data_IF_351227933264
#
_entry.id   IF_351227933264
#
_cell.length_a   1.000
_cell.length_b   1.000
_cell.length_c   1.000
_cell.angle_alpha   90.00
_cell.angle_beta   90.00
_cell.angle_gamma   90.00
#
_symmetry.space_group_name_H-M   'P 1'
#
loop_
_entity.id
_entity.type
_entity.pdbx_description
1 polymer ?
#
# COMPACT_ATOMS: atom_id res chain seq x y z
N UNK A 1 6.72 -18.23 -8.65
CA UNK A 1 6.70 -17.73 -7.07
C UNK A 1 7.87 -16.49 -6.85
N UNK A 2 7.14 -15.37 -6.71
CA UNK A 2 7.59 -14.11 -6.39
C UNK A 2 8.50 -14.57 -4.72
N UNK A 3 9.25 -14.10 -4.76
CA UNK A 3 9.98 -14.15 -3.29
C UNK A 3 9.65 -12.90 -2.44
N UNK A 4 9.83 -12.85 -1.38
CA UNK A 4 9.65 -12.12 -0.02
C UNK A 4 10.79 -11.17 -0.29
N UNK A 5 9.72 -9.94 -0.59
CA UNK A 5 10.78 -8.39 -0.60
C UNK A 5 10.66 -8.02 0.29
N UNK A 6 11.13 -6.48 0.69
CA UNK A 6 11.09 -5.83 1.73
C UNK A 6 10.38 -4.58 1.57
N UNK A 7 9.27 -3.91 2.46
CA UNK A 7 9.01 -2.42 1.60
C UNK A 7 9.54 -1.91 2.21
N UNK A 8 9.78 -0.60 2.08
CA UNK A 8 9.99 0.71 2.77
C UNK A 8 8.91 1.70 2.17
N UNK A 9 7.89 2.01 3.35
CA UNK A 9 6.43 2.68 3.44
C UNK A 9 7.00 4.18 3.10
N UNK A 10 5.70 4.98 2.74
CA UNK A 10 5.72 6.85 2.79
C UNK A 10 5.15 7.02 3.64
N UNK A 11 6.07 7.76 4.41
CA UNK A 11 5.21 9.14 5.26
C UNK A 11 4.51 9.75 4.84
N UNK A 12 3.07 10.26 5.20
CA UNK A 12 2.10 11.07 4.60
C UNK A 12 2.59 12.57 5.01
N UNK A 13 2.65 13.76 4.82
CA UNK A 13 2.51 14.90 5.37
C UNK A 13 0.94 15.23 5.83
N UNK A 14 0.45 15.97 6.71
CA UNK A 14 -0.50 16.53 7.57
C UNK A 14 -0.46 17.19 8.31
N UNK A 15 -1.43 18.17 8.28
CA UNK A 15 -1.30 19.31 9.57
C UNK A 15 -1.68 18.55 11.18
N UNK A 16 -2.29 17.88 10.65
CA UNK A 16 -2.86 16.97 12.01
C UNK A 16 -1.67 15.79 12.40
N UNK A 17 -0.79 15.65 11.77
CA UNK A 17 0.25 14.84 11.70
C UNK A 17 1.44 14.98 13.13
N UNK A 18 1.48 13.97 13.68
CA UNK A 18 2.97 14.33 14.42
C UNK A 18 4.14 14.61 14.06
N UNK A 19 5.17 15.37 14.65
CA UNK A 19 6.13 15.76 13.98
C UNK A 19 7.30 14.86 14.38
N UNK A 20 6.98 14.26 15.81
CA UNK A 20 8.09 13.05 16.52
C UNK A 20 7.72 11.34 16.28
N UNK A 21 6.04 11.26 16.42
CA UNK A 21 5.77 9.97 16.26
C UNK A 21 6.34 9.01 15.13
N UNK A 22 5.58 9.23 14.24
CA UNK A 22 6.66 8.37 12.73
C UNK A 22 7.85 8.49 12.66
N UNK A 23 8.54 9.49 12.87
CA UNK A 23 10.41 9.22 12.90
C UNK A 23 10.41 8.73 13.83
N UNK A 24 10.22 8.72 14.94
CA UNK A 24 10.88 7.80 16.08
C UNK A 24 10.43 5.87 15.92
N UNK A 25 8.87 5.54 15.61
CA UNK A 25 8.66 4.43 14.84
C UNK A 25 9.48 3.96 13.98
N UNK A 26 10.40 4.65 13.00
CA UNK A 26 11.03 4.64 11.85
C UNK A 26 12.98 4.89 12.33
N UNK A 27 13.00 4.68 13.25
CA UNK A 27 14.65 5.40 13.94
C UNK A 27 15.06 6.41 13.19
N UNK A 28 14.45 7.46 13.15
CA UNK A 28 14.66 8.46 12.08
C UNK A 28 14.83 9.60 12.96
N UNK A 29 15.55 10.92 12.91
CA UNK A 29 15.23 12.11 13.25
C UNK A 29 14.30 12.68 12.56
N UNK A 30 12.89 13.34 13.43
CA UNK A 30 12.13 14.73 13.34
C UNK A 30 13.10 15.26 12.31
N UNK A 31 12.44 16.01 10.93
CA UNK A 31 12.91 16.18 10.29
C UNK A 31 12.42 17.95 10.41
N UNK A 32 11.17 17.83 11.62
CA UNK A 32 10.24 19.03 11.68
C UNK A 32 8.95 18.90 11.32
N UNK A 33 8.70 18.14 10.02
CA UNK A 33 7.38 18.40 9.25
C UNK A 33 6.17 17.01 9.96
N UNK A 34 5.10 17.73 9.98
CA UNK A 34 3.66 16.93 10.99
C UNK A 34 3.74 15.62 9.77
N UNK A 35 3.97 14.69 10.24
CA UNK A 35 3.36 13.57 9.74
C UNK A 35 2.64 12.48 10.50
N UNK A 36 1.64 11.82 9.01
CA UNK A 36 0.68 11.69 9.96
C UNK A 36 -0.22 10.18 9.94
N UNK A 37 0.43 9.84 8.64
CA UNK A 37 0.24 8.50 8.26
C UNK A 37 1.17 7.47 7.70
N UNK A 38 1.67 6.28 7.50
CA UNK A 38 2.69 5.77 7.19
C UNK A 38 1.76 4.54 5.90
N UNK A 39 2.35 4.51 4.87
CA UNK A 39 1.33 4.32 3.48
C UNK A 39 2.41 2.86 2.98
N UNK A 40 1.64 1.73 3.12
CA UNK A 40 2.25 0.34 2.59
C UNK A 40 1.34 -0.10 1.41
N UNK A 41 2.08 -0.05 0.45
CA UNK A 41 0.90 -0.56 -0.99
C UNK A 41 1.38 0.27 -1.89
N UNK A 42 0.58 -0.27 -3.46
CA UNK A 42 1.01 0.41 -4.53
C UNK A 42 -0.20 1.42 -4.72
N UNK A 43 -0.44 2.73 -3.72
CA UNK A 43 -1.32 3.76 -4.37
C UNK A 43 -0.39 4.65 -4.63
N UNK A 44 -1.04 5.36 -5.79
CA UNK A 44 -0.87 6.21 -7.16
C UNK A 44 -0.08 7.04 -6.69
N UNK A 45 -0.54 7.91 -5.54
CA UNK A 45 0.51 8.62 -4.66
C UNK A 45 1.81 9.20 -4.46
N UNK A 46 1.95 7.73 -3.74
CA UNK A 46 2.85 7.12 -3.11
C UNK A 46 2.97 5.51 -2.80
N UNK A 47 3.76 5.16 -3.91
CA UNK A 47 3.86 3.86 -3.97
C UNK A 47 4.85 3.53 -2.74
N UNK A 48 4.65 2.27 -2.04
CA UNK A 48 5.74 1.61 -1.63
C UNK A 48 6.97 1.50 -2.03
N UNK A 49 8.34 1.11 -1.50
CA UNK A 49 9.41 1.45 -2.76
C UNK A 49 9.81 -0.52 -2.12
N UNK A 50 10.26 -1.27 -3.24
CA UNK A 50 11.06 -2.47 -2.83
C UNK A 50 12.52 -2.55 -2.96
N UNK A 51 12.93 -2.72 -1.23
CA UNK A 51 14.12 -1.55 -0.81
C UNK A 51 15.40 -2.64 -1.24
N UNK A 52 15.12 -4.04 -1.05
CA UNK A 52 15.52 -4.77 -1.44
C UNK A 52 16.47 -5.77 -2.49
N UNK A 53 15.40 -4.70 -3.50
CA UNK A 53 15.61 -5.35 -4.71
C UNK A 53 16.94 -3.75 -5.86
N UNK A 54 17.91 -4.20 -6.53
CA UNK A 54 18.70 -2.94 -7.26
C UNK A 54 17.80 -1.69 -7.78
N UNK A 55 18.12 -0.65 -7.77
CA UNK A 55 16.99 -0.29 -7.95
C UNK A 55 15.38 0.64 -7.22
N UNK A 56 15.22 -0.25 -6.10
CA UNK A 56 13.84 0.43 -5.57
C UNK A 56 12.91 0.30 -6.37
N UNK A 57 13.23 -0.22 -6.74
CA UNK A 57 11.84 0.18 -8.01
C UNK A 57 10.09 0.04 -6.67
N UNK A 58 9.58 1.10 -7.15
CA UNK A 58 7.95 1.34 -6.75
C UNK A 58 6.77 0.35 -6.63
N UNK A 59 6.15 -0.65 -5.60
CA UNK A 59 5.43 -1.03 -5.90
C UNK A 59 4.02 -1.36 -6.94
N UNK A 60 3.86 -0.60 -7.34
CA UNK A 60 2.85 -0.38 -8.21
C UNK A 60 3.15 -0.23 -9.99
N UNK A 61 4.95 0.09 -10.25
CA UNK A 61 5.95 -0.33 -11.19
C UNK A 61 5.41 -2.14 -11.52
N UNK A 62 6.26 -2.57 -9.99
CA UNK A 62 6.55 -3.77 -10.05
C UNK A 62 5.00 -4.59 -10.31
N UNK A 63 3.67 -4.44 -9.73
CA UNK A 63 2.64 -5.01 -10.04
C UNK A 63 2.30 -4.70 -11.62
N UNK A 64 2.13 -3.77 -12.30
CA UNK A 64 1.82 -3.44 -13.48
C UNK A 64 2.52 -3.92 -14.93
N UNK A 65 4.36 -4.56 -14.25
CA UNK A 65 5.05 -5.04 -14.82
C UNK A 65 4.40 -6.91 -15.01
N UNK A 66 4.27 -7.44 -14.06
CA UNK A 66 3.84 -8.88 -13.40
C UNK A 66 2.15 -8.85 -12.83
N UNK A 67 1.34 -8.47 -13.33
CA UNK A 67 -0.02 -8.53 -12.54
C UNK A 67 -0.58 -9.65 -12.06
N UNK A 68 -0.65 -11.17 -13.06
CA UNK A 68 -0.09 -11.96 -13.06
C UNK A 68 0.15 -12.64 -11.24
N UNK A 69 1.54 -12.28 -11.74
CA UNK A 69 3.02 -12.96 -10.97
C UNK A 69 2.94 -12.02 -9.56
N UNK A 70 2.62 -10.80 -9.37
CA UNK A 70 2.75 -10.44 -8.21
C UNK A 70 0.72 -10.36 -7.06
N UNK A 71 0.27 -10.31 -8.30
CA UNK A 71 -1.87 -10.57 -7.09
C UNK A 71 -2.19 -11.79 -7.69
N UNK A 72 -2.08 -12.34 -8.81
CA UNK A 72 -2.58 -13.61 -9.03
C UNK A 72 -3.94 -13.53 -9.49
N UNK A 73 -4.47 -14.39 -10.49
CA UNK A 73 -5.41 -14.54 -11.55
C UNK A 73 -6.69 -14.01 -10.91
N UNK A 74 -6.62 -14.92 -9.92
CA UNK A 74 -7.88 -14.66 -9.01
C UNK A 74 -8.38 -13.46 -8.42
N UNK A 75 -6.94 -12.10 -8.07
CA UNK A 75 -7.63 -11.40 -7.73
C UNK A 75 -7.72 -10.66 -8.49
N UNK A 76 -7.19 -10.49 -10.20
CA UNK A 76 -7.66 -9.70 -10.88
C UNK A 76 -8.87 -10.28 -11.58
N UNK A 77 -8.90 -11.43 -11.60
CA UNK A 77 -11.00 -11.94 -12.25
C UNK A 77 -11.43 -11.00 -11.43
N UNK A 78 -11.41 -11.21 -9.88
CA UNK A 78 -12.23 -10.15 -8.57
C UNK A 78 -12.30 -8.95 -8.95
N UNK A 79 -11.36 -8.28 -9.47
CA UNK A 79 -11.36 -6.72 -9.50
C UNK A 79 -12.42 -6.83 -11.27
N UNK A 80 -11.92 -7.51 -12.22
CA UNK A 80 -12.83 -7.37 -12.98
C UNK A 80 -14.19 -7.44 -13.56
N UNK A 81 -14.71 -8.40 -12.10
CA UNK A 81 -16.18 -8.97 -12.35
C UNK A 81 -16.93 -7.43 -11.41
N UNK A 82 -16.39 -6.92 -10.53
CA UNK A 82 -16.20 -5.86 -9.67
C UNK A 82 -16.66 -4.42 -10.77
N UNK A 83 -15.67 -4.39 -11.47
CA UNK A 83 -15.61 -3.53 -12.19
C UNK A 83 -16.77 -3.11 -13.41
N UNK A 84 -16.86 -4.60 -13.77
CA UNK A 84 -18.06 -4.84 -14.82
C UNK A 84 -19.28 -4.67 -14.24
N UNK A 85 -19.38 -5.31 -13.15
CA UNK A 85 -20.90 -5.33 -12.20
C UNK A 85 -21.00 -3.58 -11.58
N UNK A 86 -20.26 -2.53 -12.41
CA UNK A 86 -20.09 -0.81 -12.30
C UNK A 86 -20.12 -0.99 -10.54
N UNK A 87 -19.34 -1.49 -9.95
CA UNK A 87 -19.81 -1.55 -8.42
C UNK A 87 -19.13 -0.50 -7.43
N UNK A 88 -19.62 0.80 -7.10
CA UNK A 88 -19.18 1.75 -6.25
C UNK A 88 -17.94 1.40 -5.11
N UNK A 89 -17.11 2.34 -5.33
CA UNK A 89 -16.10 2.44 -4.39
C UNK A 89 -16.70 2.48 -2.85
N UNK A 90 -17.56 3.50 -2.95
CA UNK A 90 -18.51 3.24 -1.57
C UNK A 90 -19.41 1.98 -1.11
N UNK A 91 -18.92 0.84 -1.88
CA UNK A 91 -19.84 0.14 -1.64
C UNK A 91 -19.70 -0.54 -0.27
N UNK A 92 -20.71 -1.37 0.97
CA UNK A 92 -19.90 -1.72 1.98
C UNK A 92 -19.17 -2.76 1.61
N UNK A 93 -19.38 -3.77 0.87
CA UNK A 93 -18.79 -5.30 0.24
C UNK A 93 -16.98 -4.87 0.34
N UNK A 94 -16.95 -3.57 -0.43
CA UNK A 94 -15.39 -2.80 -0.65
C UNK A 94 -14.68 -2.21 0.21
N UNK A 95 -15.52 -1.72 0.78
CA UNK A 95 -15.22 -0.38 2.06
C UNK A 95 -14.98 -0.89 3.89
N UNK A 96 -14.96 -2.47 3.86
CA UNK A 96 -14.43 -3.22 5.20
C UNK A 96 -14.18 -4.57 5.43
N UNK A 97 -12.66 -4.95 5.49
CA UNK A 97 -12.38 -6.08 6.12
C UNK A 97 -13.13 -6.38 7.66
N UNK A 98 -13.81 -7.59 7.64
CA UNK A 98 -14.71 -7.58 9.06
C UNK A 98 -13.80 -7.91 9.96
N UNK A 99 -13.93 -7.06 10.54
CA UNK A 99 -12.95 -7.21 12.39
C UNK A 99 -13.96 -8.46 12.68
N UNK A 100 -13.53 -9.57 12.67
CA UNK A 100 -14.06 -10.75 13.07
C UNK A 100 -14.23 -12.45 12.55
N UNK A 101 -12.60 -12.23 11.78
CA UNK A 101 -12.38 -13.70 11.12
C UNK A 101 -10.99 -13.86 11.32
N UNK A 102 -10.60 -13.85 12.83
CA UNK A 102 -9.38 -14.09 13.33
C UNK A 102 -10.00 -15.25 14.69
N UNK A 103 -10.33 -16.24 14.94
CA UNK A 103 -10.37 -17.00 15.58
C UNK A 103 -9.76 -18.31 15.87
#
# INVERSE_FOLDING_TARGET
MTALSLLSPVARACPWGSRTAIPALLGQRPDGEPQAELWFGAHRAAPSLLSDLPGSPDLAAAVAAAPVGELGEASLDGHDREEAAGVPLSAPHRARVPLGAAS
#
